data_IF_876085204825
#
_entry.id   IF_876085204825
#
_cell.length_a   1.000
_cell.length_b   1.000
_cell.length_c   1.000
_cell.angle_alpha   90.00
_cell.angle_beta   90.00
_cell.angle_gamma   90.00
#
_symmetry.space_group_name_H-M   'P 1'
#
loop_
_entity.id
_entity.type
_entity.pdbx_description
1 polymer ?
#
# COMPACT_ATOMS: atom_id res chain seq x y z
N UNK A 1 -10.90 4.73 13.11
CA UNK A 1 -9.91 4.87 13.17
C UNK A 1 -8.66 6.41 13.11
N UNK A 2 -7.62 6.74 14.13
CA UNK A 2 -7.27 7.85 14.38
C UNK A 2 -6.35 8.50 13.06
N UNK A 3 -6.61 9.34 12.56
CA UNK A 3 -5.31 10.19 11.84
C UNK A 3 -4.32 10.50 12.31
N UNK A 4 -3.42 10.78 11.64
CA UNK A 4 -1.69 10.37 11.97
C UNK A 4 -1.72 11.99 12.69
N UNK A 5 -2.30 13.05 12.21
CA UNK A 5 -2.18 14.18 12.91
C UNK A 5 -2.87 14.75 13.66
N UNK A 6 -3.53 14.13 14.49
CA UNK A 6 -4.05 13.71 16.34
C UNK A 6 -3.61 13.18 16.91
N UNK A 7 -4.32 13.30 18.43
CA UNK A 7 -3.14 12.41 19.25
C UNK A 7 -3.90 11.73 20.01
N UNK A 8 -3.94 10.31 19.85
CA UNK A 8 -4.89 9.59 20.50
C UNK A 8 -5.09 9.40 21.94
N UNK A 9 -4.07 9.90 22.51
CA UNK A 9 -4.04 9.67 23.72
C UNK A 9 -5.00 10.69 24.58
N UNK A 10 -5.42 12.04 23.56
CA UNK A 10 -6.68 12.66 24.25
C UNK A 10 -7.51 11.75 23.90
N UNK A 11 -8.33 12.61 25.75
CA UNK A 11 -9.44 11.81 25.60
C UNK A 11 -10.28 12.15 25.12
N UNK A 12 -10.78 13.64 24.83
CA UNK A 12 -11.88 14.32 24.01
C UNK A 12 -11.55 13.79 22.36
N UNK A 13 -10.33 13.79 21.75
CA UNK A 13 -10.20 12.92 20.53
C UNK A 13 -10.25 11.87 20.33
N UNK A 14 -10.50 10.65 21.07
CA UNK A 14 -10.98 9.31 21.44
C UNK A 14 -12.53 9.42 21.58
N UNK A 15 -13.12 10.16 22.12
CA UNK A 15 -14.61 10.47 22.31
C UNK A 15 -15.51 10.98 20.89
N UNK A 16 -14.65 12.26 20.98
CA UNK A 16 -15.06 12.39 18.85
C UNK A 16 -15.54 11.91 17.97
N UNK A 17 -14.04 11.02 18.18
CA UNK A 17 -13.83 10.00 16.71
C UNK A 17 -14.75 8.70 17.03
N UNK A 18 -14.68 8.18 18.20
CA UNK A 18 -16.10 7.20 18.83
C UNK A 18 -17.97 7.48 18.32
N UNK A 19 -17.81 8.51 18.80
CA UNK A 19 -19.10 9.05 18.79
C UNK A 19 -19.46 9.48 17.59
N UNK A 20 -18.72 9.37 16.22
CA UNK A 20 -18.96 9.97 14.99
C UNK A 20 -18.99 11.94 15.10
N UNK A 21 -18.87 12.20 15.39
CA UNK A 21 -19.10 13.78 15.63
C UNK A 21 -17.90 14.53 15.04
N UNK A 22 -16.96 13.93 15.00
CA UNK A 22 -15.89 14.54 14.47
C UNK A 22 -15.48 13.76 13.06
N UNK A 23 -16.00 14.45 11.84
CA UNK A 23 -15.89 13.67 10.67
C UNK A 23 -14.41 13.33 10.10
N UNK A 24 -14.24 12.88 9.90
CA UNK A 24 -12.11 12.23 9.50
C UNK A 24 -12.84 12.51 7.88
N UNK A 25 -12.03 13.58 7.14
CA UNK A 25 -12.27 13.48 5.75
C UNK A 25 -11.21 12.22 4.92
N UNK A 26 -11.27 11.93 3.88
CA UNK A 26 -10.28 10.60 3.02
C UNK A 26 -8.86 10.99 3.43
N UNK A 27 -8.02 12.56 3.00
CA UNK A 27 -7.25 12.84 2.88
C UNK A 27 -6.32 12.98 4.52
N UNK A 28 -7.56 12.88 5.56
CA UNK A 28 -7.08 12.75 7.09
C UNK A 28 -6.53 11.45 7.05
N UNK A 29 -5.03 10.65 6.49
CA UNK A 29 -4.59 9.67 6.66
C UNK A 29 -4.58 9.11 8.28
N UNK A 30 -4.97 7.54 8.48
CA UNK A 30 -4.47 7.06 9.62
C UNK A 30 -3.59 6.32 10.04
N UNK A 31 -3.33 6.39 11.41
CA UNK A 31 -1.77 6.04 11.84
C UNK A 31 -1.29 4.78 11.68
N UNK A 32 -2.03 4.00 10.95
CA UNK A 32 -2.00 2.72 10.86
C UNK A 32 -1.59 2.67 9.60
N UNK A 33 -1.20 3.14 8.58
CA UNK A 33 -0.40 3.83 7.26
C UNK A 33 1.07 3.66 7.96
N UNK A 34 1.29 4.12 8.75
CA UNK A 34 2.84 4.57 8.98
C UNK A 34 3.60 2.98 10.02
N UNK A 35 4.55 2.92 9.45
CA UNK A 35 5.40 1.82 9.88
C UNK A 35 5.61 2.31 11.41
N UNK A 36 5.70 1.00 12.53
CA UNK A 36 5.55 1.21 14.04
C UNK A 36 4.23 2.60 14.00
N UNK A 37 3.56 2.57 13.50
CA UNK A 37 2.06 3.51 13.95
C UNK A 37 2.55 4.85 14.59
N UNK A 38 3.91 5.34 13.93
CA UNK A 38 4.36 6.58 14.14
C UNK A 38 4.30 7.53 13.34
N UNK A 39 4.14 8.89 13.36
CA UNK A 39 4.30 9.82 12.33
C UNK A 39 5.37 10.92 12.91
N UNK A 40 6.09 11.10 11.94
CA UNK A 40 6.99 12.55 12.03
C UNK A 40 6.43 14.11 11.61
N UNK A 41 5.87 15.00 12.10
CA UNK A 41 5.47 16.02 11.57
C UNK A 41 6.54 16.66 10.43
N UNK A 42 7.82 16.49 11.06
CA UNK A 42 9.01 16.88 10.39
C UNK A 42 9.67 16.49 8.79
N UNK A 43 8.96 15.23 8.73
CA UNK A 43 9.06 14.19 7.97
C UNK A 43 7.84 13.20 7.67
N UNK A 44 7.08 13.64 6.91
CA UNK A 44 5.77 12.93 6.79
C UNK A 44 5.65 12.04 5.67
N UNK A 45 7.09 11.77 5.31
CA UNK A 45 6.92 10.25 4.06
C UNK A 45 7.83 9.31 5.59
N UNK A 46 8.08 9.13 6.60
CA UNK A 46 8.95 8.52 7.10
C UNK A 46 7.94 7.20 7.78
N UNK A 47 8.17 6.45 7.24
CA UNK A 47 7.47 5.17 7.08
C UNK A 47 6.30 5.11 6.42
N UNK A 48 5.61 5.99 6.23
CA UNK A 48 4.51 6.35 5.16
C UNK A 48 3.77 4.54 4.17
N UNK A 49 2.64 4.44 4.12
CA UNK A 49 2.54 3.28 3.44
C UNK A 49 3.79 2.18 3.96
N UNK A 50 4.56 2.00 5.01
CA UNK A 50 5.33 1.09 5.13
C UNK A 50 4.54 -0.06 6.11
N UNK A 51 3.77 0.24 6.74
CA UNK A 51 3.45 -0.45 7.53
C UNK A 51 2.96 -2.14 7.38
N UNK A 52 3.24 -2.72 8.41
CA UNK A 52 3.02 -4.35 8.57
C UNK A 52 1.80 -4.48 8.84
N UNK A 53 1.01 -4.10 9.20
CA UNK A 53 -0.55 -3.76 8.62
C UNK A 53 -1.08 -3.91 6.69
N UNK A 54 -0.37 -3.04 6.56
CA UNK A 54 -0.55 -2.95 4.53
C UNK A 54 -0.58 -4.50 4.43
N UNK A 55 -1.83 -5.82 4.42
CA UNK A 55 -1.20 -6.69 4.13
C UNK A 55 -1.41 -7.12 2.78
N UNK A 56 -0.59 -6.92 2.24
CA UNK A 56 0.06 -6.53 0.57
C UNK A 56 -0.05 -8.29 0.32
N UNK A 57 1.00 -8.61 0.73
CA UNK A 57 1.52 -10.12 0.65
C UNK A 57 0.43 -11.50 1.02
N UNK A 58 -0.52 -11.02 1.97
CA UNK A 58 -1.64 -11.71 2.08
C UNK A 58 -2.34 -11.62 1.11
N UNK A 59 -2.98 -10.69 0.43
CA UNK A 59 -3.94 -10.17 -0.57
C UNK A 59 -3.39 -10.85 -1.73
N UNK A 60 -2.01 -10.79 -2.45
CA UNK A 60 -1.60 -10.43 -3.63
C UNK A 60 -0.31 -12.06 -3.81
N UNK A 61 0.16 -12.24 -2.73
CA UNK A 61 0.54 -13.68 -3.01
C UNK A 61 -0.48 -15.19 -2.05
N UNK A 62 0.29 -16.41 -2.71
CA UNK A 62 -0.04 -17.84 -1.82
C UNK A 62 -0.19 -17.49 -0.20
N UNK A 63 -0.70 -18.09 0.39
CA UNK A 63 -0.35 -18.05 2.35
C UNK A 63 0.94 -18.70 1.97
N UNK A 64 1.01 -19.71 1.24
CA UNK A 64 2.30 -20.89 1.64
C UNK A 64 3.71 -19.91 0.87
N UNK A 65 3.67 -18.54 0.66
CA UNK A 65 4.47 -17.71 0.08
C UNK A 65 5.09 -16.52 1.14
N UNK A 66 3.88 -16.81 2.47
CA UNK A 66 4.33 -15.95 3.40
C UNK A 66 5.14 -16.69 4.49
N UNK A 67 4.71 -18.60 4.55
CA UNK A 67 5.47 -18.93 5.46
C UNK A 67 6.71 -19.42 4.30
N UNK A 68 7.66 -19.89 5.03
CA UNK A 68 9.13 -20.36 5.14
C UNK A 68 9.09 -21.82 4.29
N UNK A 69 7.97 -22.45 4.31
CA UNK A 69 8.23 -23.71 3.59
C UNK A 69 7.08 -23.76 2.20
N UNK A 70 7.61 -24.09 1.23
CA UNK A 70 6.13 -23.70 0.07
C UNK A 70 5.72 -24.97 -0.57
N UNK A 71 4.54 -24.45 0.14
CA UNK A 71 3.34 -25.97 0.28
C UNK A 71 1.80 -25.54 -0.52
N UNK A 72 2.59 -24.64 -1.81
CA UNK A 72 1.60 -23.84 -2.76
C UNK A 72 0.94 -24.95 -3.88
N UNK A 73 -0.51 -25.14 -3.57
CA UNK A 73 -1.27 -26.20 -4.77
C UNK A 73 -1.86 -25.16 -5.84
N UNK A 74 -1.90 -23.50 -5.09
CA UNK A 74 -2.66 -22.54 -6.26
C UNK A 74 -1.66 -21.60 -6.51
N UNK A 75 -1.41 -21.01 -7.53
CA UNK A 75 -1.05 -19.44 -7.97
C UNK A 75 -1.39 -18.40 -7.10
N UNK A 76 -0.67 -17.26 -6.12
CA UNK A 76 -1.13 -16.35 -5.75
C UNK A 76 -2.57 -15.39 -6.63
N UNK A 77 -2.61 -14.25 -5.87
CA UNK A 77 -3.29 -13.31 -7.19
C UNK A 77 -2.21 -12.41 -8.04
N UNK A 78 -1.26 -12.54 -7.21
CA UNK A 78 -0.44 -11.62 -8.42
C UNK A 78 0.08 -12.59 -9.50
N UNK A 79 0.46 -13.80 -9.31
CA UNK A 79 0.71 -14.60 -10.64
C UNK A 79 -0.16 -14.90 -11.60
N UNK A 80 -1.91 -14.87 -11.01
CA UNK A 80 -2.57 -15.21 -11.90
C UNK A 80 -3.31 -13.79 -12.35
N UNK A 81 -2.97 -12.61 -12.00
CA UNK A 81 -3.02 -11.20 -12.74
C UNK A 81 -1.73 -11.00 -13.55
N UNK A 82 -0.81 -11.73 -13.37
CA UNK A 82 0.72 -11.81 -13.84
C UNK A 82 1.53 -10.34 -13.63
N UNK A 83 1.00 -9.76 -12.94
CA UNK A 83 1.65 -8.90 -11.89
C UNK A 83 3.39 -9.33 -11.38
N UNK A 84 4.23 -8.62 -12.19
CA UNK A 84 5.49 -8.79 -11.79
C UNK A 84 6.12 -7.77 -10.88
N UNK A 85 5.80 -6.58 -10.43
CA UNK A 85 6.00 -5.80 -9.54
C UNK A 85 4.77 -4.80 -8.94
N UNK A 86 4.92 -4.59 -8.05
CA UNK A 86 4.31 -3.58 -7.12
C UNK A 86 3.96 -2.40 -7.94
N UNK A 87 2.82 -1.73 -7.54
CA UNK A 87 2.27 -0.49 -8.42
C UNK A 87 1.30 0.54 -7.49
N UNK A 88 2.04 1.54 -7.71
CA UNK A 88 1.13 2.67 -6.63
C UNK A 88 -0.58 2.50 -6.66
N UNK A 89 -1.08 1.59 -7.13
CA UNK A 89 -2.39 1.89 -7.29
C UNK A 89 -2.73 0.55 -6.41
N UNK A 90 -1.45 -0.72 -6.48
CA UNK A 90 -2.28 -1.66 -5.27
C UNK A 90 -1.62 -1.66 -4.42
N UNK A 91 -0.71 -0.74 -3.78
CA UNK A 91 -0.48 0.12 -2.61
C UNK A 91 -1.48 0.60 -2.47
N UNK A 92 -2.02 1.73 -2.95
CA UNK A 92 -2.99 2.79 -2.37
C UNK A 92 -4.42 1.51 -2.59
N UNK A 93 -4.90 0.67 -3.15
CA UNK A 93 -6.16 -0.20 -2.88
C UNK A 93 -5.76 -1.39 -1.44
N UNK A 94 -4.58 -1.88 -1.31
CA UNK A 94 -4.19 -2.39 -0.02
C UNK A 94 -4.88 -1.61 1.37
N UNK A 95 -4.03 -0.58 1.19
CA UNK A 95 -4.28 0.49 2.17
C UNK A 95 -5.87 0.45 2.23
N UNK A 96 -6.61 0.84 1.30
CA UNK A 96 -8.14 1.19 1.59
C UNK A 96 -8.91 -0.13 1.77
N UNK A 97 -8.31 -1.62 1.69
CA UNK A 97 -9.02 -2.55 2.19
C UNK A 97 -8.69 -2.67 3.72
N UNK A 98 -7.41 -2.69 4.34
CA UNK A 98 -6.90 -2.29 5.41
C UNK A 98 -7.82 -1.49 6.16
N UNK A 99 -8.04 -0.47 5.94
CA UNK A 99 -8.58 0.75 6.50
C UNK A 99 -10.10 0.45 6.53
N UNK A 100 -10.68 -0.33 5.45
CA UNK A 100 -12.10 -1.05 5.70
C UNK A 100 -11.90 -1.99 6.77
N UNK A 101 -11.40 -3.55 6.69
CA UNK A 101 -11.05 -4.16 7.71
C UNK A 101 -11.27 -4.30 9.22
N UNK A 102 -10.39 -2.64 9.47
CA UNK A 102 -9.65 -2.10 10.81
C UNK A 102 -11.09 -0.94 10.90
N UNK A 103 -12.04 -0.72 10.12
CA UNK A 103 -13.67 0.09 10.38
C UNK A 103 -14.36 -1.09 10.75
N UNK A 104 -15.71 -0.26 11.40
CA UNK A 104 -17.07 -0.65 12.02
C UNK A 104 -17.95 -0.76 10.99
N UNK A 105 -17.61 -0.81 9.69
CA UNK A 105 -18.45 -0.82 8.67
C UNK A 105 -18.38 -2.36 8.02
N UNK A 106 -19.65 -2.74 7.66
CA UNK A 106 -20.22 -3.98 6.97
C UNK A 106 -19.89 -3.99 5.92
N UNK A 107 -19.82 -3.30 5.27
CA UNK A 107 -20.63 -3.15 3.46
C UNK A 107 -18.99 -2.30 2.97
N UNK A 108 -18.45 -2.39 2.32
CA UNK A 108 -16.98 -2.11 1.68
C UNK A 108 -17.76 -1.25 0.04
N UNK A 109 -18.66 -0.08 0.41
CA UNK A 109 -18.75 0.44 -0.51
C UNK A 109 -17.94 1.56 -1.25
N UNK A 110 -18.11 1.78 -2.72
CA UNK A 110 -17.29 3.35 -3.08
C UNK A 110 -18.09 4.51 -2.72
N UNK A 111 -19.53 4.51 -2.35
CA UNK A 111 -20.57 5.13 -1.92
C UNK A 111 -20.57 5.76 -0.68
N UNK A 112 -19.94 4.91 0.09
CA UNK A 112 -19.79 4.85 1.74
C UNK A 112 -19.31 6.33 2.10
N UNK A 113 -20.32 7.13 2.18
CA UNK A 113 -20.33 8.13 3.07
C UNK A 113 -19.85 8.28 4.49
N UNK A 114 -19.74 7.30 5.46
CA UNK A 114 -19.77 7.33 5.90
C UNK A 114 -17.78 7.09 6.49
N UNK A 115 -17.59 6.12 5.52
CA UNK A 115 -16.24 6.15 5.45
C UNK A 115 -15.39 6.93 4.25
N UNK A 116 -15.99 7.66 3.43
CA UNK A 116 -15.44 8.18 2.21
C UNK A 116 -13.85 6.91 1.55
N UNK A 117 -14.65 6.07 1.50
CA UNK A 117 -13.15 4.96 0.42
C UNK A 117 -12.73 6.07 -0.48
N UNK A 118 -13.72 6.16 -1.46
CA UNK A 118 -13.22 6.62 -2.79
C UNK A 118 -12.33 7.69 -2.66
N UNK A 119 -12.58 8.65 -1.76
CA UNK A 119 -11.45 10.13 -1.70
C UNK A 119 -9.89 9.58 -0.49
N UNK A 120 -10.54 8.94 0.32
CA UNK A 120 -9.24 8.30 0.86
C UNK A 120 -8.11 7.06 -0.32
N UNK A 121 -8.86 6.55 -1.23
CA UNK A 121 -8.07 5.99 -2.32
C UNK A 121 -7.50 7.10 -3.43
N UNK A 122 -8.29 8.12 -3.79
CA UNK A 122 -7.56 9.09 -4.92
C UNK A 122 -6.54 9.81 -4.32
N UNK A 123 -6.77 10.39 -2.72
CA UNK A 123 -5.97 11.64 -2.15
C UNK A 123 -4.52 10.43 -1.90
N UNK A 124 -4.53 9.45 -1.85
CA UNK A 124 -3.12 8.33 -1.54
C UNK A 124 -2.80 8.53 -2.80
N UNK A 125 -3.64 7.96 -4.03
CA UNK A 125 -3.30 8.17 -5.49
C UNK A 125 -2.66 9.50 -6.00
N UNK A 126 -3.22 10.52 -5.61
CA UNK A 126 -2.38 11.98 -5.77
C UNK A 126 -1.41 12.26 -4.88
N UNK A 127 -1.10 11.57 -4.22
CA UNK A 127 0.40 11.81 -3.66
C UNK A 127 1.23 10.69 -4.30
N UNK A 128 1.21 9.86 -4.68
CA UNK A 128 2.19 8.87 -5.18
C UNK A 128 2.10 8.77 -6.84
N UNK A 129 1.19 9.62 -7.28
CA UNK A 129 1.46 10.07 -8.91
C UNK A 129 1.79 11.65 -8.85
N UNK A 130 2.48 12.21 -7.84
CA UNK A 130 2.91 14.00 -7.42
C UNK A 130 4.25 13.79 -8.29
N UNK A 131 4.86 14.54 -9.41
CA UNK A 131 5.64 14.23 -9.75
C UNK A 131 7.29 14.91 -8.80
N UNK A 132 6.38 15.44 -8.11
CA UNK A 132 7.47 16.35 -6.97
C UNK A 132 8.05 15.10 -5.96
N UNK A 133 6.95 13.72 -5.83
CA UNK A 133 7.46 13.13 -4.86
C UNK A 133 7.71 11.72 -5.52
N UNK A 134 8.29 12.23 -6.71
CA UNK A 134 8.59 11.04 -7.32
C UNK A 134 9.82 9.91 -6.93
N UNK A 135 10.89 10.77 -5.75
CA UNK A 135 11.94 10.04 -5.46
C UNK A 135 11.07 9.43 -4.10
N UNK A 136 10.38 9.94 -3.48
CA UNK A 136 10.48 9.11 -2.24
C UNK A 136 9.12 7.75 -3.04
N UNK A 137 8.45 8.19 -3.54
CA UNK A 137 7.34 6.59 -4.35
C UNK A 137 8.47 5.83 -5.10
N UNK A 138 9.52 5.87 -5.69
CA UNK A 138 10.42 5.13 -5.94
C UNK A 138 11.09 4.16 -5.18
N UNK A 139 11.35 4.99 -4.02
CA UNK A 139 12.00 4.35 -3.14
C UNK A 139 11.22 3.23 -2.20
N UNK A 140 9.78 3.43 -1.96
CA UNK A 140 8.56 3.24 -1.31
C UNK A 140 8.02 1.63 -2.47
N UNK A 141 8.47 1.64 -3.56
CA UNK A 141 7.70 0.70 -4.11
C UNK A 141 8.98 -0.17 -4.59
N UNK A 142 10.27 0.78 -4.72
CA UNK A 142 11.53 -0.44 -4.23
C UNK A 142 11.28 -1.48 -3.05
N UNK A 143 10.70 -0.88 -1.82
CA UNK A 143 11.07 -1.19 -1.00
C UNK A 143 10.14 -2.56 -0.78
N UNK A 144 8.73 -2.30 -0.95
CA UNK A 144 7.61 -3.42 -1.62
C UNK A 144 8.20 -4.37 -2.64
N UNK A 145 9.00 -4.27 -3.62
CA UNK A 145 8.83 -4.99 -4.33
C UNK A 145 9.84 -5.73 -4.14
N UNK A 146 11.42 -5.56 -3.40
CA UNK A 146 12.36 -6.67 -2.60
C UNK A 146 11.61 -7.62 -1.74
N UNK A 147 10.44 -6.81 -0.98
CA UNK A 147 9.18 -8.20 -0.40
C UNK A 147 8.77 -9.15 -0.55
N UNK A 148 8.02 -8.65 -2.39
CA UNK A 148 6.94 -9.31 -2.89
C UNK A 148 6.99 -9.87 -3.73
N UNK A 149 8.30 -9.47 -4.66
CA UNK A 149 8.87 -10.06 -5.96
C UNK A 149 10.46 -9.84 -5.61
N UNK A 150 11.49 -10.59 -5.17
CA UNK A 150 12.56 -10.68 -4.61
C UNK A 150 12.91 -11.16 -5.62
N UNK A 151 13.05 -12.16 -6.96
CA UNK A 151 13.42 -12.86 -7.91
C UNK A 151 13.64 -11.79 -8.91
N UNK A 152 12.21 -10.90 -9.19
CA UNK A 152 11.96 -9.73 -10.26
C UNK A 152 13.15 -9.08 -10.20
N UNK A 153 13.61 -8.23 -8.92
CA UNK A 153 14.56 -8.01 -8.85
C UNK A 153 16.46 -8.46 -8.79
N UNK A 154 16.28 -9.90 -9.05
CA UNK A 154 17.72 -10.32 -9.16
C UNK A 154 17.82 -10.81 -10.70
N UNK A 155 17.33 -11.12 -11.45
CA UNK A 155 17.61 -11.31 -12.46
C UNK A 155 17.26 -10.58 -13.76
N UNK A 156 17.44 -9.71 -14.16
CA UNK A 156 17.60 -9.54 -15.82
C UNK A 156 18.49 -10.62 -16.36
N UNK A 157 17.61 -11.65 -16.77
CA UNK A 157 18.80 -12.15 -17.86
C UNK A 157 19.20 -11.38 -18.71
N UNK A 158 20.68 -11.85 -19.13
CA UNK A 158 21.56 -10.69 -19.71
C UNK A 158 20.54 -11.05 -21.68
N UNK A 159 20.36 -10.57 -22.22
CA UNK A 159 19.35 -10.35 -23.40
C UNK A 159 20.68 -10.57 -23.87
N UNK A 160 20.35 -12.46 -25.08
CA UNK A 160 21.61 -12.87 -25.53
C UNK A 160 22.05 -11.71 -27.17
N UNK A 161 23.52 -11.51 -26.90
CA UNK A 161 24.26 -10.40 -27.87
C UNK A 161 23.71 -11.05 -28.82
N UNK A 162 23.16 -11.74 -29.29
CA UNK A 162 22.87 -12.04 -30.80
C UNK A 162 21.61 -12.17 -30.81
N UNK A 163 20.41 -11.85 -30.09
CA UNK A 163 19.29 -11.45 -30.29
C UNK A 163 18.62 -10.64 -31.48
N UNK A 164 17.50 -10.92 -31.66
CA UNK A 164 16.59 -10.02 -32.69
C UNK A 164 16.43 -8.65 -31.47
N UNK A 165 16.59 -8.78 -30.20
CA UNK A 165 15.73 -8.00 -29.12
C UNK A 165 16.85 -7.12 -28.97
N UNK A 166 18.68 -7.50 -29.03
CA UNK A 166 19.67 -6.94 -28.27
C UNK A 166 19.95 -5.79 -29.73
N UNK A 167 19.15 -6.21 -31.20
CA UNK A 167 19.72 -5.24 -32.15
C UNK A 167 18.26 -4.03 -31.99
N UNK A 168 16.96 -4.40 -32.06
CA UNK A 168 16.15 -3.35 -31.68
C UNK A 168 16.40 -2.09 -30.94
N UNK A 169 17.18 -2.79 -29.63
CA UNK A 169 17.27 -1.68 -28.86
C UNK A 169 18.78 -0.99 -28.88
N UNK A 170 19.37 -0.84 -29.79
CA UNK A 170 20.59 -0.58 -30.14
C UNK A 170 20.50 0.49 -31.51
N UNK A 171 18.87 1.06 -31.64
CA UNK A 171 18.33 1.95 -32.24
C UNK A 171 18.02 3.34 -31.21
#
# INVERSE_FOLDING_TARGET
LCPAGLDWNDSRTKEDLRSGEMLVCGDQWPIFLYALHTYDPKDPWCGLLRSHLLAYKHVFMSPSSVEREPKATHSGNARLHGMNAVTIASVAYIATQVRFALSSSSVFSRTDTTMDSEMFYHSLLDLLEDPEECQEVDELLTWWNRQVFPTSSAAKRPISANSALSKIRQK
#
